data_IF_183589919767
#
_entry.id   IF_183589919767
#
_cell.length_a   1.000
_cell.length_b   1.000
_cell.length_c   1.000
_cell.angle_alpha   90.00
_cell.angle_beta   90.00
_cell.angle_gamma   90.00
#
_symmetry.space_group_name_H-M   'P 1'
#
loop_
_entity.id
_entity.type
_entity.pdbx_description
1 polymer ?
#
# COMPACT_ATOMS: atom_id res chain seq x y z
N UNK A 1 -11.38 3.72 5.09
CA UNK A 1 -10.53 2.42 4.71
C UNK A 1 -9.84 3.12 3.85
N UNK A 2 -8.24 2.62 3.91
CA UNK A 2 -7.57 3.00 2.33
C UNK A 2 -6.46 1.80 1.65
N UNK A 3 -6.31 1.41 0.54
CA UNK A 3 -5.51 0.63 0.18
C UNK A 3 -5.02 0.90 -0.79
N UNK A 4 -3.49 0.50 -1.18
CA UNK A 4 -3.15 0.61 -2.66
C UNK A 4 -3.55 -0.72 -3.93
N UNK A 5 -3.88 -0.52 -5.30
CA UNK A 5 -3.73 -1.55 -5.62
C UNK A 5 -4.56 -1.10 -6.96
N UNK A 6 -5.39 -1.97 -7.70
CA UNK A 6 -6.35 -1.77 -9.36
C UNK A 6 -7.22 -1.05 -8.83
N UNK A 7 -7.51 0.05 -9.32
CA UNK A 7 -8.89 1.00 -9.76
C UNK A 7 -9.67 -0.45 -10.48
N UNK A 8 -9.75 -1.18 -11.17
CA UNK A 8 -10.63 -2.04 -12.54
C UNK A 8 -10.89 -2.82 -11.17
N UNK A 9 -9.94 -3.40 -10.52
CA UNK A 9 -10.09 -4.63 -10.03
C UNK A 9 -11.45 -3.94 -8.74
N UNK A 10 -10.75 -3.33 -7.66
CA UNK A 10 -11.32 -2.70 -6.38
C UNK A 10 -12.33 -1.70 -6.46
N UNK A 11 -12.61 -1.05 -7.42
CA UNK A 11 -13.86 -0.28 -7.68
C UNK A 11 -15.63 -1.08 -7.89
N UNK A 12 -15.47 -2.23 -7.65
CA UNK A 12 -16.49 -3.43 -7.46
C UNK A 12 -16.93 -3.45 -6.31
N UNK A 13 -15.99 -3.12 -5.57
CA UNK A 13 -16.41 -3.33 -4.07
C UNK A 13 -16.73 -1.68 -3.31
N UNK A 14 -16.48 -0.89 -4.22
CA UNK A 14 -17.07 0.31 -3.79
C UNK A 14 -15.84 1.50 -2.79
N UNK A 15 -14.71 1.13 -3.64
CA UNK A 15 -13.73 2.20 -3.25
C UNK A 15 -13.33 2.83 -4.43
N UNK A 16 -13.15 4.16 -3.90
CA UNK A 16 -12.87 5.28 -5.48
C UNK A 16 -11.71 5.82 -5.20
N UNK A 17 -10.38 6.61 -5.96
CA UNK A 17 -9.67 7.20 -6.00
C UNK A 17 -9.94 8.18 -4.91
N UNK A 18 -8.21 8.17 -3.95
CA UNK A 18 -8.49 9.21 -2.46
C UNK A 18 -8.68 10.46 -3.32
N UNK A 19 -7.94 11.04 -4.25
CA UNK A 19 -7.54 12.58 -5.05
C UNK A 19 -8.91 12.64 -5.50
N UNK A 20 -10.03 11.78 -5.84
CA UNK A 20 -11.57 12.49 -6.13
C UNK A 20 -12.40 12.98 -5.36
N UNK A 21 -11.81 12.36 -3.42
CA UNK A 21 -12.39 12.56 -2.53
C UNK A 21 -12.10 13.39 -1.87
N UNK A 22 -10.86 14.23 -2.11
CA UNK A 22 -10.09 14.77 -1.32
C UNK A 22 -9.27 14.05 -0.08
N UNK A 23 -8.81 12.55 -0.25
CA UNK A 23 -7.87 12.13 0.60
C UNK A 23 -6.74 12.07 -0.42
N UNK A 24 -5.42 12.42 -0.41
CA UNK A 24 -4.23 12.26 -0.88
C UNK A 24 -3.41 11.79 -0.11
N UNK A 25 -2.42 10.69 -0.85
CA UNK A 25 -1.22 9.54 -0.17
C UNK A 25 -0.14 10.37 -0.41
N UNK A 26 0.39 10.48 1.01
CA UNK A 26 1.51 11.50 1.52
C UNK A 26 2.99 11.32 0.21
N UNK A 27 3.14 9.97 0.47
CA UNK A 27 4.52 9.61 -0.57
C UNK A 27 4.47 9.45 -2.00
N UNK A 28 2.98 9.64 -2.52
CA UNK A 28 2.52 9.78 -4.05
C UNK A 28 1.03 10.50 -4.12
N UNK A 29 0.78 11.66 -3.85
CA UNK A 29 -0.36 12.81 -3.62
C UNK A 29 -1.30 12.58 -5.33
N UNK A 30 -0.57 12.18 -6.29
CA UNK A 30 -1.37 11.81 -7.33
C UNK A 30 -1.61 10.47 -7.75
N UNK A 31 -1.21 9.62 -6.88
CA UNK A 31 -1.61 8.29 -7.11
C UNK A 31 -2.97 7.62 -7.43
N UNK A 32 -2.75 7.09 -8.76
CA UNK A 32 -4.23 6.86 -9.22
C UNK A 32 -4.80 5.13 -8.15
N UNK A 33 -3.77 4.38 -7.87
CA UNK A 33 -3.30 2.73 -7.43
C UNK A 33 -4.07 3.72 -5.88
N UNK A 34 -3.94 4.18 -5.22
CA UNK A 34 -4.30 4.59 -4.11
C UNK A 34 -5.73 4.95 -3.81
N UNK A 35 -6.75 4.03 -3.17
CA UNK A 35 -8.23 3.71 -3.46
C UNK A 35 -8.46 4.25 -1.48
N UNK A 36 -9.71 4.42 -1.62
CA UNK A 36 -10.71 5.01 -0.54
C UNK A 36 -11.53 4.08 -0.32
N UNK A 37 -12.44 3.69 0.84
CA UNK A 37 -14.01 3.66 1.17
C UNK A 37 -14.16 4.36 1.97
N UNK A 38 -15.04 4.98 1.82
CA UNK A 38 -15.78 5.92 3.07
C UNK A 38 -16.82 5.20 3.51
N UNK A 39 -16.58 5.63 5.10
CA UNK A 39 -17.88 4.90 6.04
C UNK A 39 -18.91 5.52 6.59
N UNK A 40 -18.20 6.92 6.71
CA UNK A 40 -18.79 7.89 7.18
C UNK A 40 -18.53 9.53 6.23
N UNK A 41 -18.75 9.38 4.79
CA UNK A 41 -18.61 10.47 4.27
C UNK A 41 -18.80 12.17 4.85
N UNK A 42 -19.48 12.53 6.01
CA UNK A 42 -19.72 13.39 6.19
C UNK A 42 -18.39 13.49 7.31
N UNK A 43 -17.61 13.14 7.76
CA UNK A 43 -16.41 13.21 8.09
C UNK A 43 -15.69 14.07 7.52
N UNK A 44 -15.04 13.54 6.43
CA UNK A 44 -14.44 14.11 5.41
C UNK A 44 -14.94 15.26 4.76
N UNK A 45 -15.94 15.57 4.78
CA UNK A 45 -16.41 17.22 4.06
C UNK A 45 -15.62 18.28 4.65
N UNK A 46 -15.54 19.42 3.60
CA UNK A 46 -14.98 20.77 3.31
C UNK A 46 -13.53 20.56 3.52
N UNK A 47 -12.71 19.54 3.83
CA UNK A 47 -11.28 20.03 3.62
C UNK A 47 -10.37 18.47 3.12
N UNK A 48 -9.41 18.95 2.91
CA UNK A 48 -8.50 18.17 2.16
C UNK A 48 -7.47 17.49 3.18
N UNK A 49 -7.17 15.86 2.73
CA UNK A 49 -6.72 14.95 4.07
C UNK A 49 -5.48 14.23 3.08
N UNK A 50 -4.73 13.78 3.96
CA UNK A 50 -3.37 13.38 3.64
C UNK A 50 -3.34 12.09 4.71
N UNK A 51 -3.01 10.91 3.57
CA UNK A 51 -2.83 9.38 4.22
C UNK A 51 -1.38 9.14 4.51
N UNK A 52 -1.17 9.08 5.33
CA UNK A 52 0.32 8.69 5.59
C UNK A 52 0.72 7.23 5.79
N UNK A 53 1.28 6.75 6.04
CA UNK A 53 2.12 5.27 6.11
C UNK A 53 1.86 5.08 7.43
N UNK A 54 1.58 3.91 8.24
CA UNK A 54 1.54 3.68 9.91
C UNK A 54 3.31 3.87 10.19
N UNK A 55 3.74 4.29 11.25
CA UNK A 55 5.14 4.28 11.94
C UNK A 55 5.49 3.21 11.42
N UNK A 56 4.95 1.92 11.45
CA UNK A 56 5.49 0.64 12.09
C UNK A 56 5.42 0.30 10.23
N UNK A 57 5.80 1.02 9.36
CA UNK A 57 6.32 0.46 8.16
C UNK A 57 7.14 0.65 7.48
N UNK A 58 8.08 1.80 8.41
CA UNK A 58 9.14 2.30 8.24
C UNK A 58 10.19 1.80 9.12
N UNK A 59 11.29 1.23 8.84
CA UNK A 59 12.07 0.36 9.59
C UNK A 59 13.61 0.79 9.33
N UNK A 60 14.38 1.45 10.46
CA UNK A 60 15.93 1.62 10.21
C UNK A 60 16.67 0.18 9.42
N UNK A 61 17.31 0.99 8.30
CA UNK A 61 18.10 0.15 7.25
C UNK A 61 19.16 -0.10 7.84
N UNK A 62 19.84 0.38 9.21
CA UNK A 62 20.87 -0.49 9.48
C UNK A 62 21.01 -1.77 10.13
N UNK A 63 19.42 -1.61 11.57
CA UNK A 63 18.72 -2.77 11.61
C UNK A 63 18.27 -3.59 10.96
N UNK A 64 17.63 -3.48 10.05
CA UNK A 64 17.08 -4.29 9.26
C UNK A 64 18.71 -4.89 8.40
N UNK A 65 19.51 -4.41 7.62
CA UNK A 65 20.70 -5.39 7.61
C UNK A 65 21.52 -6.52 7.98
N UNK A 66 21.40 -5.59 9.74
CA UNK A 66 22.18 -6.74 10.78
C UNK A 66 21.56 -7.74 10.88
N UNK A 67 19.70 -7.46 10.68
CA UNK A 67 19.20 -8.60 11.08
C UNK A 67 19.07 -9.36 10.02
N UNK A 68 18.71 -8.91 8.66
CA UNK A 68 19.06 -10.12 7.35
C UNK A 68 20.64 -10.56 7.57
N UNK A 69 21.41 -10.44 8.15
CA UNK A 69 22.40 -10.98 8.05
C UNK A 69 22.77 -12.54 8.75
N UNK A 70 21.79 -12.31 9.83
CA UNK A 70 21.65 -13.75 10.69
C UNK A 70 20.67 -14.77 9.58
N UNK A 71 20.19 -14.78 8.98
CA UNK A 71 19.52 -15.87 7.70
C UNK A 71 20.29 -16.51 7.75
N UNK A 72 20.23 -17.90 7.47
CA UNK A 72 21.21 -18.94 6.86
C UNK A 72 21.36 -18.77 5.37
N UNK A 73 22.69 -19.00 4.78
CA UNK A 73 22.85 -18.78 2.93
C UNK A 73 21.38 -19.83 2.53
N UNK A 74 20.92 -19.26 1.84
CA UNK A 74 19.09 -19.85 1.22
C UNK A 74 20.15 -20.66 -0.53
N UNK A 75 19.72 -21.16 -0.69
CA UNK A 75 19.99 -22.01 -1.94
C UNK A 75 18.77 -21.41 -3.01
N UNK A 76 19.00 -20.93 -4.58
CA UNK A 76 18.12 -20.98 -5.45
C UNK A 76 17.84 -21.87 -6.33
N UNK A 77 16.57 -22.82 -5.64
CA UNK A 77 15.88 -24.16 -5.99
C UNK A 77 14.48 -23.99 -7.23
N UNK A 78 14.62 -25.14 -8.15
CA UNK A 78 13.58 -24.38 -9.33
C UNK A 78 12.70 -25.73 -8.59
N UNK A 79 11.40 -25.57 -8.47
CA UNK A 79 10.56 -26.66 -7.89
C UNK A 79 9.83 -27.40 -8.82
N UNK A 80 9.40 -28.41 -8.98
CA UNK A 80 8.20 -28.53 -9.97
C UNK A 80 6.69 -27.60 -9.95
N UNK A 81 6.72 -27.35 -10.84
CA UNK A 81 4.94 -26.90 -11.10
C UNK A 81 5.01 -24.61 -10.78
N UNK A 82 6.94 -24.34 -10.83
CA UNK A 82 7.08 -23.01 -10.56
C UNK A 82 7.19 -22.66 -12.05
N UNK A 83 6.80 -21.32 -12.36
CA UNK A 83 6.60 -20.79 -13.69
C UNK A 83 7.87 -19.96 -14.22
N UNK A 84 8.09 -21.02 -15.34
CA UNK A 84 9.44 -20.86 -15.73
C UNK A 84 10.15 -22.41 -16.24
N UNK A 85 9.19 -23.42 -16.63
CA UNK A 85 9.83 -24.54 -17.43
C UNK A 85 9.18 -24.63 -18.82
#
# INVERSE_FOLDING_TARGET
>A
MAITGSPDYYSRFGFVKGKEVGVRYQADPEADYFLVKLFRPEVLEGRDWWFTDPPGYTVDELVLEEFDKTFPYKEKQVLPGQLGQ
#
